data_IF_666887246722
#
_entry.id   IF_666887246722
#
_cell.length_a   1.000
_cell.length_b   1.000
_cell.length_c   1.000
_cell.angle_alpha   90.00
_cell.angle_beta   90.00
_cell.angle_gamma   90.00
#
_symmetry.space_group_name_H-M   'P 1'
#
loop_
_entity.id
_entity.type
_entity.pdbx_description
1 polymer ?
#
# COMPACT_ATOMS: atom_id res chain seq x y z
N UNK A 1 5.69 3.01 9.75
CA UNK A 1 4.71 2.31 10.22
C UNK A 1 5.06 1.06 10.20
N UNK A 2 4.55 0.51 11.23
CA UNK A 2 4.89 -1.14 11.35
C UNK A 2 4.06 -2.14 10.20
N UNK A 3 2.99 -1.07 10.02
CA UNK A 3 1.96 -2.28 9.00
C UNK A 3 2.45 -2.04 7.69
N UNK A 4 3.17 -1.11 7.08
CA UNK A 4 3.85 -0.81 5.88
C UNK A 4 4.32 -1.06 5.42
N UNK A 5 5.21 -2.27 4.43
CA UNK A 5 6.53 -2.52 4.27
C UNK A 5 6.92 -1.55 2.91
N UNK A 6 6.19 -1.76 2.01
CA UNK A 6 6.69 -0.53 0.63
C UNK A 6 5.30 -0.03 0.28
N UNK A 7 5.38 1.36 0.21
CA UNK A 7 4.42 2.31 -0.53
C UNK A 7 4.58 2.88 -1.68
N UNK A 8 4.30 3.42 -2.66
CA UNK A 8 4.33 4.03 -3.90
C UNK A 8 2.73 4.91 -3.88
N UNK A 9 3.05 6.45 -3.93
CA UNK A 9 1.64 7.31 -3.89
C UNK A 9 1.52 7.43 -5.38
N UNK A 10 0.40 7.32 -5.97
CA UNK A 10 0.00 7.30 -7.69
C UNK A 10 -1.03 8.31 -7.74
N UNK A 11 -1.35 9.24 -8.65
CA UNK A 11 -2.96 10.34 -8.68
C UNK A 11 -2.66 10.99 -9.76
N UNK A 12 -1.65 10.84 -10.19
CA UNK A 12 -0.85 11.78 -12.08
C UNK A 12 -2.08 11.81 -13.13
N UNK A 13 -3.10 12.79 -12.63
CA UNK A 13 -4.12 12.84 -13.58
C UNK A 13 -5.59 12.37 -13.13
N UNK A 14 -5.10 12.56 -12.11
CA UNK A 14 -6.43 11.98 -10.85
C UNK A 14 -6.85 12.58 -10.27
N UNK A 15 -8.35 12.16 -9.47
CA UNK A 15 -8.89 13.78 -8.83
C UNK A 15 -8.20 13.97 -7.62
N UNK A 16 -7.85 12.48 -7.03
CA UNK A 16 -7.03 12.28 -5.75
C UNK A 16 -5.80 11.69 -6.05
N UNK A 17 -4.63 11.82 -4.48
CA UNK A 17 -3.85 11.01 -4.75
C UNK A 17 -4.43 9.78 -4.04
N UNK A 18 -3.90 8.35 -4.30
CA UNK A 18 -4.05 7.36 -4.34
C UNK A 18 -2.30 6.41 -3.77
N UNK A 19 -2.58 5.12 -3.15
CA UNK A 19 -1.48 4.66 -2.63
C UNK A 19 -1.11 3.27 -3.22
N UNK A 20 -0.63 2.46 -3.64
CA UNK A 20 -0.39 1.06 -3.58
C UNK A 20 0.60 0.70 -2.63
N UNK A 21 -0.06 0.16 -1.15
CA UNK A 21 0.73 -0.55 -0.42
C UNK A 21 0.98 -1.86 -0.38
N UNK A 22 2.12 -2.17 0.11
CA UNK A 22 2.62 -3.22 0.28
C UNK A 22 2.57 -3.81 2.09
N UNK A 23 2.05 -4.64 2.50
CA UNK A 23 1.15 -4.67 4.21
C UNK A 23 2.52 -5.31 4.39
N UNK A 24 3.19 -4.90 5.83
CA UNK A 24 4.17 -6.18 6.63
C UNK A 24 3.23 -7.09 7.33
N UNK A 25 3.50 -8.42 6.76
CA UNK A 25 2.67 -9.40 7.02
C UNK A 25 3.03 -9.94 8.19
N UNK A 26 3.92 -9.68 8.83
CA UNK A 26 4.13 -9.94 10.11
C UNK A 26 3.96 -9.42 11.39
N UNK A 27 3.63 -8.03 11.31
CA UNK A 27 3.13 -6.76 11.82
C UNK A 27 1.46 -7.21 11.47
N UNK A 28 0.84 -7.58 10.73
CA UNK A 28 -0.35 -7.44 10.47
C UNK A 28 -0.97 -8.76 11.24
N UNK A 29 0.20 -9.91 11.11
CA UNK A 29 -0.96 -11.40 11.67
C UNK A 29 -0.11 -10.83 13.52
N UNK A 30 0.78 -10.10 14.01
CA UNK A 30 0.49 -10.12 15.54
C UNK A 30 -0.45 -8.84 16.12
N UNK A 31 -1.03 -8.21 14.82
CA UNK A 31 -1.75 -7.72 15.39
C UNK A 31 -3.57 -8.27 15.14
N UNK A 32 -3.63 -8.90 14.55
CA UNK A 32 -4.50 -10.26 14.12
C UNK A 32 -4.63 -10.74 15.64
N UNK A 33 -3.69 -11.19 15.98
CA UNK A 33 -3.83 -11.74 17.50
C UNK A 33 -4.16 -11.17 18.45
N UNK A 34 -2.79 -9.89 18.48
CA UNK A 34 -3.32 -9.45 19.69
C UNK A 34 -4.63 -8.89 20.19
N UNK A 35 -6.07 -8.79 18.87
CA UNK A 35 -6.91 -8.62 18.55
C UNK A 35 -8.35 -9.32 18.30
N UNK A 36 -7.77 -10.64 18.99
CA UNK A 36 -8.13 -11.83 18.58
C UNK A 36 -9.52 -11.69 16.97
N UNK A 37 -8.75 -11.50 16.06
CA UNK A 37 -9.02 -11.34 14.83
C UNK A 37 -8.31 -12.12 13.76
N UNK A 38 -9.34 -12.93 12.77
CA UNK A 38 -8.96 -14.18 12.17
C UNK A 38 -7.91 -13.48 11.35
N UNK A 39 -6.54 -13.88 11.05
CA UNK A 39 -5.64 -13.28 10.06
C UNK A 39 -6.04 -13.98 8.50
N UNK A 40 -6.53 -13.15 7.43
CA UNK A 40 -7.01 -13.19 5.84
C UNK A 40 -6.02 -14.26 5.60
N UNK A 41 -4.66 -14.09 5.70
CA UNK A 41 -3.59 -14.07 4.82
C UNK A 41 -2.97 -13.39 3.88
N UNK A 42 -1.71 -13.40 3.28
CA UNK A 42 -1.29 -11.85 2.70
C UNK A 42 -2.29 -11.36 1.03
N UNK A 43 -3.23 -12.41 0.49
CA UNK A 43 -3.98 -12.30 -0.07
C UNK A 43 -5.44 -11.74 0.03
N UNK A 44 -5.66 -12.23 1.66
CA UNK A 44 -7.12 -11.72 2.02
C UNK A 44 -7.17 -10.55 2.94
N UNK A 45 -5.93 -9.99 2.77
CA UNK A 45 -5.70 -8.04 4.05
C UNK A 45 -6.48 -7.59 2.96
N UNK A 46 -6.63 -7.10 1.48
CA UNK A 46 -7.12 -6.38 0.77
C UNK A 46 -8.82 -6.27 0.96
N UNK A 47 -9.11 -7.53 1.17
CA UNK A 47 -10.61 -7.85 1.34
C UNK A 47 -11.30 -7.39 2.97
N UNK A 48 -9.89 -7.35 3.63
CA UNK A 48 -10.54 -7.20 5.27
C UNK A 48 -10.57 -6.06 5.34
N UNK A 49 -11.43 -5.60 5.84
CA UNK A 49 -12.22 -4.00 6.28
C UNK A 49 -11.57 -3.86 7.57
N UNK A 50 -11.49 -4.43 8.10
CA UNK A 50 -10.66 -3.56 9.52
C UNK A 50 -8.71 -3.45 9.71
N UNK A 51 -8.27 -4.28 8.61
CA UNK A 51 -7.15 -4.27 8.55
C UNK A 51 -6.54 -3.38 7.35
N UNK A 52 -7.48 -3.26 6.35
CA UNK A 52 -7.64 -1.77 5.26
C UNK A 52 -7.65 -1.00 5.76
N UNK A 53 -8.59 -0.63 6.71
CA UNK A 53 -8.77 0.13 7.55
C UNK A 53 -7.41 1.18 8.60
N UNK A 54 -6.96 -0.07 9.00
CA UNK A 54 -5.80 0.17 9.94
C UNK A 54 -4.93 0.88 8.79
N UNK A 55 -4.66 0.49 7.57
CA UNK A 55 -3.62 0.33 7.12
C UNK A 55 -3.85 1.90 6.12
N UNK A 56 -4.80 2.36 5.84
CA UNK A 56 -5.41 3.66 5.81
C UNK A 56 -5.39 4.80 6.35
N UNK A 57 -4.93 4.75 7.86
CA UNK A 57 -4.71 5.12 8.64
C UNK A 57 -2.99 5.46 8.93
N UNK A 58 -2.28 4.35 8.95
CA UNK A 58 -1.08 4.62 8.72
C UNK A 58 -0.38 5.11 7.68
N UNK A 59 -1.16 4.99 6.38
CA UNK A 59 -0.66 5.95 5.52
C UNK A 59 -0.71 7.02 5.32
N UNK A 60 -1.73 7.60 5.85
CA UNK A 60 -2.14 8.99 6.28
C UNK A 60 -1.61 9.55 7.38
N UNK A 61 -1.06 8.92 8.22
CA UNK A 61 -0.19 9.05 9.34
C UNK A 61 1.62 9.68 8.36
N UNK A 62 1.92 8.65 7.96
CA UNK A 62 3.07 9.16 7.02
C UNK A 62 2.95 10.08 6.17
N UNK A 63 1.72 10.68 5.52
CA UNK A 63 2.19 11.28 4.63
C UNK A 63 1.53 12.85 5.56
N UNK A 64 1.58 12.91 7.26
CA UNK A 64 0.90 14.35 7.79
C UNK A 64 2.01 15.28 7.96
N UNK A 65 3.40 14.97 7.47
CA UNK A 65 4.27 15.85 7.36
C UNK A 65 3.70 16.74 6.22
N UNK A 66 3.29 16.53 4.89
CA UNK A 66 2.92 16.64 3.66
C UNK A 66 2.07 17.50 3.96
N UNK A 67 1.86 18.36 2.06
CA UNK A 67 0.82 19.37 2.39
C UNK A 67 -0.34 18.24 2.55
N UNK A 68 -1.54 19.06 3.32
CA UNK A 68 -3.10 18.69 3.22
C UNK A 68 -3.43 18.59 2.12
N UNK A 69 -3.19 19.09 1.04
CA UNK A 69 -4.05 18.33 -0.50
C UNK A 69 -3.72 17.24 -0.49
N UNK A 70 -2.21 16.87 -0.04
CA UNK A 70 -1.65 15.79 -0.59
C UNK A 70 -1.98 14.63 -0.07
N UNK A 71 -3.02 14.69 0.81
CA UNK A 71 -3.88 13.09 1.55
C UNK A 71 -3.98 12.12 0.65
N UNK A 72 -3.42 11.27 0.73
CA UNK A 72 -3.82 9.74 0.45
C UNK A 72 -5.38 9.76 0.65
N UNK A 73 -6.17 8.89 -0.17
CA UNK A 73 -7.76 9.39 -0.04
C UNK A 73 -7.75 7.81 -0.43
N UNK A 74 -7.51 6.96 -1.03
CA UNK A 74 -7.75 5.63 -1.27
C UNK A 74 -6.18 4.81 -1.25
N UNK A 75 -6.54 3.77 -0.92
CA UNK A 75 -5.21 3.05 -0.99
C UNK A 75 -5.58 1.40 -2.01
N UNK A 76 -4.55 0.77 -2.41
CA UNK A 76 -4.69 -0.62 -3.09
C UNK A 76 -4.12 -1.31 -2.74
N UNK A 77 -3.94 -2.44 -1.57
CA UNK A 77 -3.19 -3.26 -0.98
C UNK A 77 -2.46 -4.31 -1.74
N UNK A 78 -1.13 -4.34 -2.25
CA UNK A 78 -0.80 -5.30 -2.86
C UNK A 78 -0.11 -6.40 -2.29
N UNK A 79 -0.22 -7.82 -2.81
CA UNK A 79 0.31 -9.15 -1.83
C UNK A 79 1.40 -9.39 -2.25
N UNK A 80 2.12 -8.74 -2.92
CA UNK A 80 3.57 -9.04 -3.66
C UNK A 80 4.41 -7.69 -2.97
N UNK A 81 5.87 -7.80 -3.05
CA UNK A 81 6.44 -6.78 -2.76
C UNK A 81 7.04 -6.68 -3.83
N UNK A 82 7.36 -5.46 -3.95
CA UNK A 82 8.20 -4.91 -5.45
C UNK A 82 9.88 -5.41 -5.39
N UNK A 83 10.18 -5.91 -6.29
CA UNK A 83 11.47 -6.56 -6.30
C UNK A 83 12.63 -5.69 -7.18
N UNK A 84 13.98 -5.98 -7.00
CA UNK A 84 14.85 -5.90 -7.86
C UNK A 84 14.90 -6.40 -9.03
N UNK A 85 14.93 -7.90 -9.15
CA UNK A 85 14.57 -8.44 -9.79
C UNK A 85 14.07 -8.61 -11.21
N UNK A 86 12.70 -8.22 -10.80
CA UNK A 86 11.54 -7.92 -11.70
C UNK A 86 11.82 -5.74 -11.91
N UNK A 87 12.85 -5.13 -12.14
CA UNK A 87 13.14 -3.60 -12.22
C UNK A 87 11.66 -3.08 -11.89
N UNK A 88 11.69 -3.22 -10.61
CA UNK A 88 10.59 -2.49 -10.22
C UNK A 88 11.38 -1.35 -9.07
N UNK A 89 12.61 -2.00 -8.29
CA UNK A 89 13.13 -1.02 -7.50
C UNK A 89 14.91 -1.06 -8.25
N UNK A 90 15.53 0.21 -7.87
CA UNK A 90 17.14 0.26 -8.25
C UNK A 90 17.63 -0.72 -7.35
N UNK A 91 19.22 -0.67 -7.42
CA UNK A 91 19.82 -1.81 -6.37
C UNK A 91 19.90 -1.00 -5.26
N UNK A 92 19.50 0.13 -5.19
CA UNK A 92 19.65 0.57 -3.72
C UNK A 92 18.30 0.73 -3.37
N UNK A 93 17.46 0.14 -3.81
CA UNK A 93 16.29 -0.08 -3.27
C UNK A 93 15.11 1.29 -3.14
N UNK A 94 15.50 2.01 -4.47
CA UNK A 94 14.72 2.61 -4.82
C UNK A 94 13.05 2.54 -5.39
N UNK A 95 11.84 3.08 -5.64
CA UNK A 95 11.12 3.15 -6.20
C UNK A 95 11.17 3.63 -8.23
N UNK A 96 11.56 2.18 -8.64
CA UNK A 96 11.05 2.87 -9.97
C UNK A 96 10.14 2.91 -10.48
N UNK A 97 9.40 3.80 -10.38
CA UNK A 97 7.61 4.46 -10.78
C UNK A 97 7.37 3.65 -12.31
N UNK A 98 7.85 3.86 -13.17
CA UNK A 98 7.39 3.84 -14.50
C UNK A 98 7.28 1.94 -14.37
N UNK A 99 7.84 0.88 -14.23
CA UNK A 99 7.79 -0.22 -13.82
C UNK A 99 6.73 -0.57 -12.89
N UNK A 100 6.74 -0.21 -12.05
CA UNK A 100 5.76 -0.46 -10.79
C UNK A 100 4.38 0.04 -11.75
N UNK A 101 3.88 0.83 -12.54
CA UNK A 101 2.63 1.56 -12.48
C UNK A 101 2.55 0.59 -13.81
N UNK A 102 3.01 0.19 -14.64
CA UNK A 102 3.10 -0.59 -15.79
C UNK A 102 2.92 -2.04 -14.96
N UNK A 103 3.18 -2.90 -14.14
CA UNK A 103 3.02 -3.82 -13.88
C UNK A 103 1.87 -3.68 -12.75
N UNK A 104 1.28 -2.47 -12.13
CA UNK A 104 -0.39 -2.83 -11.33
C UNK A 104 -1.51 -1.68 -12.34
N UNK A 105 -1.06 -1.76 -13.20
CA UNK A 105 -2.32 -0.28 -14.06
C UNK A 105 -3.72 -0.75 -13.58
N UNK A 106 -3.67 -2.41 -13.59
CA UNK A 106 -4.90 -2.67 -13.34
C UNK A 106 -5.57 -2.51 -12.03
N UNK A 107 -4.51 -2.71 -10.91
CA UNK A 107 -4.86 -1.91 -9.75
C UNK A 107 -4.91 -0.44 -9.15
N UNK A 108 -4.20 0.09 -10.12
CA UNK A 108 -4.71 1.57 -10.12
C UNK A 108 -5.89 1.88 -10.59
N UNK A 109 -6.05 1.09 -11.86
CA UNK A 109 -7.28 1.16 -12.40
C UNK A 109 -8.50 0.86 -11.23
N UNK A 110 -8.27 -0.41 -10.35
CA UNK A 110 -9.44 -0.26 -9.60
C UNK A 110 -9.64 0.73 -8.16
N UNK A 111 -8.35 1.38 -8.08
CA UNK A 111 -8.75 2.46 -6.19
C UNK A 111 -8.56 3.52 -7.38
N UNK A 112 -9.11 3.94 -8.33
CA UNK A 112 -9.87 4.63 -9.09
C UNK A 112 -11.15 4.61 -9.87
N UNK A 113 -11.77 3.07 -9.66
CA UNK A 113 -13.11 2.95 -10.37
C UNK A 113 -14.33 3.34 -9.65
#
# INVERSE_FOLDING_TARGET
SLFIEQVMVVGDGQKFPGALVVPNVDAVAEWCKRKDHPFPGMEGIRDDARISARIQEDVNRLMEPFAQWEKVKAIRVLPTMFAIENGELTPTLKLKRKPIKEHHQGEIDQLYA
#
